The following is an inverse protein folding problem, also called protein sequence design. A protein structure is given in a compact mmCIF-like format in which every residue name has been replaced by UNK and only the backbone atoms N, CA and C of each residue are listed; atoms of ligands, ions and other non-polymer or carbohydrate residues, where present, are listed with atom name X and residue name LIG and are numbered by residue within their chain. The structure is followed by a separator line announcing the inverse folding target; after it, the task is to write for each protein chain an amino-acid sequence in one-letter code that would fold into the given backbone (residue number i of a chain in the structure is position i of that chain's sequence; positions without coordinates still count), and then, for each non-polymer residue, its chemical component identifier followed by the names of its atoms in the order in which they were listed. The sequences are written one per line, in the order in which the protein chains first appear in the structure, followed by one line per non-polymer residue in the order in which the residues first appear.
data_IF_673276619431
#
_entry.id   IF_673276619431
#
_cell.length_a   1.000
_cell.length_b   1.000
_cell.length_c   1.000
_cell.angle_alpha   90.00
_cell.angle_beta   90.00
_cell.angle_gamma   90.00
#
_symmetry.space_group_name_H-M   'P 1'
#
loop_
_entity.id
_entity.type
_entity.pdbx_description
1 polymer ?
#
# COMPACT_ATOMS: atom_id res chain seq x y z
N UNK A 1 -68.45 -41.33 42.90
CA UNK A 1 -69.37 -41.31 41.83
C UNK A 1 -67.90 -40.01 41.20
N UNK A 2 -67.08 -40.02 40.22
CA UNK A 2 -66.74 -39.89 39.24
C UNK A 2 -66.48 -38.96 38.39
N UNK A 3 -65.54 -38.75 37.53
CA UNK A 3 -65.09 -38.34 36.42
C UNK A 3 -64.76 -36.85 36.44
N UNK A 4 -63.94 -36.27 35.82
CA UNK A 4 -63.34 -36.66 35.07
C UNK A 4 -62.82 -35.05 34.92
N UNK A 5 -61.11 -34.91 35.21
CA UNK A 5 -60.46 -33.94 34.73
C UNK A 5 -59.38 -34.03 33.08
N UNK A 6 -59.50 -33.28 32.79
CA UNK A 6 -59.15 -33.01 31.14
C UNK A 6 -58.06 -32.45 31.90
N UNK A 7 -57.29 -33.07 30.71
CA UNK A 7 -56.05 -32.54 30.62
C UNK A 7 -55.99 -31.09 29.62
N UNK A 8 -55.38 -30.33 29.85
CA UNK A 8 -55.42 -29.26 29.43
C UNK A 8 -53.24 -29.24 29.16
N UNK A 9 -53.00 -29.52 28.35
CA UNK A 9 -51.26 -29.58 28.18
C UNK A 9 -51.13 -28.05 27.30
N UNK A 10 -50.76 -27.43 28.15
CA UNK A 10 -50.66 -26.30 27.30
C UNK A 10 -48.83 -26.11 26.74
N UNK A 11 -49.02 -25.96 25.17
CA UNK A 11 -47.96 -26.04 24.31
C UNK A 11 -47.38 -24.76 24.61
N UNK A 12 -46.49 -24.73 24.89
CA UNK A 12 -45.50 -23.13 25.41
C UNK A 12 -44.07 -23.57 24.13
N UNK A 13 -44.38 -23.03 22.89
CA UNK A 13 -43.48 -23.11 21.96
C UNK A 13 -42.75 -21.91 22.03
N UNK A 14 -41.51 -21.83 23.02
CA UNK A 14 -40.90 -20.79 23.13
C UNK A 14 -39.54 -20.15 21.87
N UNK A 15 -40.32 -19.81 21.17
CA UNK A 15 -39.45 -19.12 19.93
C UNK A 15 -38.49 -18.17 20.27
N UNK A 16 -37.24 -18.39 20.87
CA UNK A 16 -36.33 -18.13 21.40
C UNK A 16 -35.02 -17.95 19.63
N UNK A 17 -35.57 -17.41 18.86
CA UNK A 17 -34.41 -17.09 18.16
C UNK A 17 -34.01 -15.48 18.30
N UNK A 18 -33.26 -15.15 19.52
CA UNK A 18 -32.65 -13.86 19.01
C UNK A 18 -31.30 -14.58 18.02
N UNK A 19 -31.61 -14.34 17.26
CA UNK A 19 -30.27 -14.53 16.04
C UNK A 19 -29.34 -13.03 16.63
N UNK A 20 -28.40 -13.10 17.78
CA UNK A 20 -27.71 -12.05 17.75
C UNK A 20 -26.70 -11.60 16.68
N UNK A 21 -27.11 -11.34 15.67
CA UNK A 21 -26.49 -10.60 14.52
C UNK A 21 -24.98 -9.85 15.41
N UNK A 22 -24.24 -10.49 14.94
CA UNK A 22 -23.30 -9.78 15.36
C UNK A 22 -22.77 -8.21 14.91
N UNK A 23 -22.91 -7.06 16.03
CA UNK A 23 -22.85 -6.36 14.86
C UNK A 23 -21.97 -5.66 14.36
N UNK A 24 -21.83 -5.11 13.18
CA UNK A 24 -20.66 -5.05 11.85
C UNK A 24 -19.68 -4.48 12.84
N UNK A 25 -18.50 -4.88 13.05
CA UNK A 25 -17.68 -4.65 13.85
C UNK A 25 -16.87 -2.79 12.76
N UNK A 26 -16.60 -2.03 13.20
CA UNK A 26 -16.34 -0.88 12.57
C UNK A 26 -15.11 -1.32 11.74
N UNK A 27 -15.16 -1.08 10.17
CA UNK A 27 -13.71 -1.16 9.80
C UNK A 27 -12.66 -0.54 10.67
N UNK A 28 -11.86 -1.05 11.01
CA UNK A 28 -10.48 -0.30 11.76
C UNK A 28 -9.91 0.60 10.62
N UNK A 29 -10.27 2.48 10.48
CA UNK A 29 -9.50 2.93 9.68
C UNK A 29 -8.09 2.43 9.42
N UNK A 30 -8.28 2.35 8.22
CA UNK A 30 -6.68 2.06 7.41
C UNK A 30 -5.71 3.15 8.16
N UNK A 31 -4.86 3.18 8.60
CA UNK A 31 -3.96 4.51 9.10
C UNK A 31 -3.59 4.27 7.71
N UNK A 32 -3.40 5.04 6.44
CA UNK A 32 -2.49 5.19 5.50
C UNK A 32 -1.18 6.40 5.69
N UNK A 33 -0.54 5.29 6.77
CA UNK A 33 0.76 5.48 7.31
C UNK A 33 1.34 4.97 6.31
N UNK A 34 2.12 5.27 5.25
CA UNK A 34 3.01 4.54 3.92
C UNK A 34 3.25 3.56 4.11
N UNK A 35 3.19 2.31 3.27
CA UNK A 35 2.82 0.95 3.66
C UNK A 35 4.61 0.92 2.92
N UNK A 36 5.39 1.06 4.23
CA UNK A 36 7.18 0.38 3.39
C UNK A 36 6.65 -0.95 3.22
N UNK A 37 6.87 -1.49 1.68
CA UNK A 37 7.52 -2.74 1.52
C UNK A 37 9.15 -2.74 1.26
N UNK A 38 9.19 -4.32 1.70
CA UNK A 38 10.52 -4.49 1.49
C UNK A 38 10.82 -5.65 1.09
N UNK A 39 12.00 -5.81 0.11
CA UNK A 39 12.56 -7.18 -0.29
C UNK A 39 14.09 -7.06 -0.41
N UNK A 40 14.45 -8.16 -0.28
CA UNK A 40 15.66 -8.67 -0.38
C UNK A 40 16.35 -8.59 -1.90
N UNK A 41 17.40 -8.11 -2.26
CA UNK A 41 18.20 -8.55 -3.48
C UNK A 41 20.05 -8.66 -3.53
N UNK A 42 20.23 -9.82 -3.54
CA UNK A 42 21.42 -9.80 -2.99
C UNK A 42 21.91 -9.64 -2.07
N UNK A 43 22.46 -8.85 -1.33
CA UNK A 43 23.19 -8.03 -0.02
C UNK A 43 22.36 -6.77 -0.29
N UNK A 44 21.81 -6.35 -1.05
CA UNK A 44 20.69 -5.33 -0.72
C UNK A 44 19.32 -5.44 -0.41
N UNK A 45 18.88 -4.28 0.58
CA UNK A 45 17.88 -4.17 1.09
C UNK A 45 17.06 -3.28 0.27
N UNK A 46 16.06 -3.64 -0.24
CA UNK A 46 15.30 -2.71 -1.17
C UNK A 46 14.01 -2.25 -0.80
N UNK A 47 13.25 -0.85 -0.04
CA UNK A 47 12.42 -0.45 0.38
C UNK A 47 11.81 0.56 -0.50
N UNK A 48 10.42 0.13 -0.38
CA UNK A 48 9.72 1.10 -1.17
C UNK A 48 8.38 1.93 -0.17
N UNK A 49 8.12 2.97 -0.62
CA UNK A 49 7.14 3.77 0.57
C UNK A 49 6.49 4.53 -0.73
N UNK A 50 5.24 5.06 -0.17
CA UNK A 50 4.22 6.04 -1.32
C UNK A 50 3.82 7.24 -0.71
N UNK A 51 3.46 8.14 -1.13
CA UNK A 51 3.70 8.95 -0.84
C UNK A 51 2.44 10.38 -1.81
N UNK A 52 0.90 10.74 -1.02
CA UNK A 52 0.49 12.18 -2.15
C UNK A 52 1.43 12.94 -2.40
N UNK A 53 1.47 13.50 -3.74
CA UNK A 53 1.95 14.53 -3.74
C UNK A 53 1.56 16.20 -2.71
N UNK A 54 0.30 15.89 -3.00
CA UNK A 54 -0.42 16.62 -1.75
C UNK A 54 0.74 16.89 -0.52
N UNK A 55 1.06 15.85 0.43
CA UNK A 55 1.89 15.79 1.35
C UNK A 55 2.95 16.32 1.61
N UNK A 56 3.32 16.17 0.24
CA UNK A 56 5.44 17.25 0.02
C UNK A 56 5.17 18.57 0.13
N UNK A 57 5.67 18.88 0.78
CA UNK A 57 6.38 20.73 0.95
C UNK A 57 6.82 21.13 0.03
N UNK A 58 6.42 22.42 -0.25
CA UNK A 58 6.85 23.07 -1.45
C UNK A 58 8.50 23.49 -2.24
N UNK A 59 8.96 23.42 -0.49
CA UNK A 59 10.59 23.40 -0.65
C UNK A 59 11.54 21.62 -0.85
N UNK A 60 10.41 20.94 -0.64
CA UNK A 60 11.13 19.47 -0.71
C UNK A 60 10.62 19.11 -2.67
N UNK A 61 9.63 19.40 -2.65
CA UNK A 61 9.27 19.35 -3.94
C UNK A 61 10.33 20.31 -5.08
N UNK A 62 10.41 21.41 -4.86
CA UNK A 62 11.41 21.99 -5.58
C UNK A 62 12.95 21.98 -5.50
N UNK A 63 13.31 21.12 -4.14
CA UNK A 63 14.76 20.61 -4.21
C UNK A 63 15.21 18.97 -4.94
N UNK A 64 13.83 18.47 -5.09
CA UNK A 64 13.84 17.14 -5.44
C UNK A 64 13.33 17.32 -7.20
N UNK A 65 12.83 18.69 -7.91
CA UNK A 65 12.03 19.03 -8.74
C UNK A 65 11.18 17.86 -8.95
N UNK A 66 10.35 17.74 -7.72
CA UNK A 66 9.08 17.18 -7.85
C UNK A 66 8.08 18.29 -8.37
N UNK A 67 6.83 17.92 -9.57
CA UNK A 67 6.09 18.61 -9.68
C UNK A 67 4.53 18.49 -9.09
N UNK A 68 3.99 19.53 -7.70
CA UNK A 68 3.07 19.03 -7.38
C UNK A 68 1.83 19.96 -7.73
N UNK A 69 2.11 20.51 -8.48
CA UNK A 69 0.91 21.17 -9.18
C UNK A 69 -0.44 20.52 -9.77
N UNK A 70 0.06 18.70 -10.01
CA UNK A 70 -1.03 18.35 -10.23
C UNK A 70 -1.47 17.39 -9.07
N UNK A 71 -2.29 16.03 -9.22
CA UNK A 71 -3.03 15.09 -8.39
C UNK A 71 -1.74 14.14 -8.61
N UNK A 72 -1.13 13.36 -7.56
CA UNK A 72 -0.77 11.86 -8.09
C UNK A 72 -0.39 11.70 -6.17
N UNK A 73 0.54 10.37 -7.01
CA UNK A 73 1.59 9.75 -5.78
C UNK A 73 2.86 9.89 -6.48
N UNK A 74 4.08 9.86 -5.10
CA UNK A 74 5.39 9.66 -5.47
C UNK A 74 6.16 8.56 -5.20
N UNK A 75 6.39 7.85 -5.77
CA UNK A 75 7.20 6.19 -5.33
C UNK A 75 8.40 6.73 -5.18
N UNK A 76 9.17 6.10 -3.54
CA UNK A 76 10.27 6.41 -3.15
C UNK A 76 10.59 5.09 -3.08
N UNK A 77 12.01 4.82 -3.59
CA UNK A 77 12.71 3.85 -3.32
C UNK A 77 14.06 4.28 -3.11
N UNK A 78 14.31 3.34 -1.64
CA UNK A 78 15.98 3.16 -1.55
C UNK A 78 16.46 1.88 -1.13
N UNK A 79 17.66 1.77 -1.33
CA UNK A 79 18.14 0.68 -1.33
C UNK A 79 19.73 0.60 -0.72
N UNK A 80 19.65 0.05 0.55
CA UNK A 80 20.59 -0.03 1.64
C UNK A 80 20.98 -0.84 1.94
N UNK A 81 22.38 -1.56 2.47
CA UNK A 81 22.87 -2.82 2.70
C UNK A 81 21.91 -3.38 4.25
N UNK A 82 22.56 -4.32 4.86
CA UNK A 82 21.12 -4.84 5.74
C UNK A 82 21.58 -4.25 7.04
N UNK A 83 22.60 -3.51 6.94
CA UNK A 83 23.41 -2.47 7.78
C UNK A 83 23.12 -1.26 7.70
N UNK A 84 21.71 -1.11 7.01
CA UNK A 84 21.27 0.71 6.57
C UNK A 84 22.43 1.61 5.77
N UNK A 85 23.51 0.90 5.18
CA UNK A 85 24.21 2.12 4.76
C UNK A 85 23.88 2.42 3.15
N UNK A 86 24.36 3.17 2.62
CA UNK A 86 24.50 3.48 1.28
C UNK A 86 24.96 2.39 0.37
N UNK A 87 24.37 2.22 -0.31
CA UNK A 87 25.05 0.94 -1.50
C UNK A 87 25.36 1.65 -3.36
N UNK A 88 26.35 1.46 -3.97
CA UNK A 88 27.11 1.69 -4.87
C UNK A 88 25.81 1.46 -5.84
N UNK A 89 25.24 2.13 -6.48
CA UNK A 89 24.42 1.78 -7.59
C UNK A 89 24.70 0.78 -8.68
N UNK A 90 26.40 0.67 -8.61
CA UNK A 90 27.12 -0.28 -9.49
C UNK A 90 26.09 -1.82 -9.17
N UNK A 91 25.69 -2.15 -10.81
CA UNK A 91 25.03 -3.68 -10.82
C UNK A 91 23.59 -3.94 -10.39
N UNK A 92 23.20 -2.63 -10.40
CA UNK A 92 21.65 -2.61 -10.46
C UNK A 92 20.75 -2.15 -11.30
N UNK A 93 19.64 -2.93 -11.76
CA UNK A 93 19.07 -2.61 -12.47
C UNK A 93 17.33 -2.61 -11.69
N UNK A 94 16.68 -1.29 -11.97
CA UNK A 94 15.49 -1.30 -11.32
C UNK A 94 14.64 -0.67 -12.57
N UNK A 95 13.44 -1.29 -12.39
CA UNK A 95 12.06 -1.19 -13.02
C UNK A 95 11.09 -0.90 -12.50
N UNK A 96 9.82 -0.11 -12.46
CA UNK A 96 8.70 0.05 -11.79
C UNK A 96 7.55 0.27 -12.97
N UNK A 97 6.41 -0.32 -12.96
CA UNK A 97 5.25 0.32 -13.53
C UNK A 97 4.61 0.49 -12.70
N UNK A 98 3.46 1.03 -13.34
CA UNK A 98 2.23 1.96 -12.37
C UNK A 98 1.03 1.99 -13.20
N UNK A 99 -0.28 1.79 -12.52
CA UNK A 99 -1.44 1.70 -13.23
C UNK A 99 -2.42 1.83 -11.86
N UNK A 100 -3.16 3.27 -12.53
CA UNK A 100 -4.74 3.46 -12.03
C UNK A 100 -5.49 2.32 -12.22
N UNK A 101 -6.15 1.78 -11.18
CA UNK A 101 -6.76 0.53 -11.14
C UNK A 101 -8.52 0.98 -11.49
N UNK A 102 -8.89 0.33 -12.78
CA UNK A 102 -8.56 -1.21 -13.52
C UNK A 102 -7.58 -1.25 -14.57
N UNK A 103 -7.07 0.07 -14.86
CA UNK A 103 -6.45 0.40 -16.13
C UNK A 103 -5.02 -0.73 -16.32
N UNK A 104 -4.48 -0.90 -17.24
CA UNK A 104 -3.64 -1.54 -17.59
C UNK A 104 -1.68 -1.43 -16.68
N UNK A 105 -1.35 -1.65 -16.15
CA UNK A 105 0.32 -1.35 -15.43
C UNK A 105 1.21 -0.38 -16.99
N UNK A 106 1.52 0.44 -16.65
CA UNK A 106 2.82 1.24 -17.34
C UNK A 106 3.95 1.65 -17.14
N UNK A 107 4.62 1.20 -17.84
CA UNK A 107 6.16 1.67 -17.60
C UNK A 107 6.49 3.00 -16.70
N UNK A 108 7.08 3.22 -15.83
CA UNK A 108 7.45 4.67 -15.07
C UNK A 108 8.69 5.04 -15.34
N UNK A 109 8.78 6.49 -15.54
CA UNK A 109 10.02 6.50 -15.60
C UNK A 109 10.91 6.54 -14.00
N UNK A 110 11.95 6.14 -13.80
CA UNK A 110 12.84 6.58 -12.73
C UNK A 110 13.66 7.38 -12.38
N UNK A 111 14.21 8.47 -11.45
CA UNK A 111 14.67 9.20 -11.69
C UNK A 111 15.58 9.15 -10.24
N UNK A 112 16.91 8.72 -10.44
CA UNK A 112 18.16 9.24 -9.17
C UNK A 112 17.91 10.24 -8.20
N UNK A 113 18.07 10.49 -7.16
CA UNK A 113 17.90 11.76 -6.13
C UNK A 113 19.06 11.58 -5.33
N UNK A 114 19.70 12.58 -4.93
CA UNK A 114 20.63 12.20 -3.68
C UNK A 114 20.42 12.71 -2.72
N UNK A 115 20.30 11.99 -1.68
CA UNK A 115 19.76 12.11 0.07
C UNK A 115 20.78 11.87 0.66
N UNK A 116 21.21 12.80 1.52
CA UNK A 116 22.26 12.55 2.58
C UNK A 116 23.79 11.69 2.08
N UNK A 117 23.67 11.96 1.01
CA UNK A 117 25.18 11.09 0.15
C UNK A 117 24.51 9.89 -0.14
N UNK A 118 23.43 9.41 0.02
CA UNK A 118 22.91 8.21 -0.54
C UNK A 118 22.20 8.53 -1.66
N UNK A 119 21.80 7.16 -2.73
CA UNK A 119 21.26 7.35 -4.10
C UNK A 119 19.92 6.63 -3.45
N UNK A 120 18.75 7.55 -3.90
CA UNK A 120 17.37 6.86 -3.70
C UNK A 120 16.58 6.95 -4.99
N UNK A 121 15.48 6.67 -5.31
CA UNK A 121 14.73 7.09 -6.77
C UNK A 121 13.29 7.13 -6.77
N UNK A 122 13.31 8.12 -7.21
CA UNK A 122 11.76 8.53 -7.43
C UNK A 122 11.12 8.12 -8.51
N UNK A 123 9.64 8.20 -8.68
CA UNK A 123 8.74 7.59 -9.74
C UNK A 123 7.43 8.29 -9.35
N UNK A 124 7.15 9.32 -10.74
CA UNK A 124 5.56 9.81 -10.03
C UNK A 124 4.47 9.21 -10.65
N UNK A 125 3.94 9.09 -10.40
CA UNK A 125 2.22 8.57 -11.16
C UNK A 125 0.93 9.60 -11.32
N UNK A 126 0.55 10.82 -12.04
CA UNK A 126 -0.27 11.72 -12.06
C UNK A 126 -1.72 11.40 -12.29
N UNK A 127 -2.57 11.48 -11.67
CA UNK A 127 -4.04 10.95 -11.39
C UNK A 127 -4.55 11.73 -10.66
N UNK A 128 -6.31 11.53 -10.61
CA UNK A 128 -7.00 12.52 -9.90
C UNK A 128 -7.35 11.43 -8.46
N UNK A 129 -7.81 12.14 -7.27
CA UNK A 129 -7.93 11.13 -6.51
C UNK A 129 -9.72 11.70 -6.84
N UNK A 130 -11.10 10.68 -6.40
CA UNK A 130 -10.46 9.01 -5.30
C UNK A 130 -9.83 8.29 -6.37
N UNK A 131 -8.70 7.43 -6.34
CA UNK A 131 -8.50 6.35 -7.11
C UNK A 131 -7.00 5.52 -6.39
N UNK A 132 -7.36 4.23 -6.85
CA UNK A 132 -6.48 2.82 -6.30
C UNK A 132 -5.34 2.86 -6.74
N UNK A 133 -4.14 2.62 -6.98
CA UNK A 133 -2.75 2.89 -7.40
C UNK A 133 -2.03 1.54 -6.69
N UNK A 134 -1.64 0.79 -7.99
CA UNK A 134 -0.42 0.00 -7.69
C UNK A 134 0.44 0.14 -8.78
N UNK A 135 1.42 -0.41 -7.22
CA UNK A 135 3.36 -0.07 -8.20
C UNK A 135 3.53 -1.73 -8.16
N UNK A 136 4.48 -1.94 -8.89
CA UNK A 136 5.31 -3.23 -9.17
C UNK A 136 6.17 -2.37 -9.60
N UNK A 137 7.92 -3.17 -8.60
CA UNK A 137 9.06 -3.09 -8.97
C UNK A 137 9.85 -3.79 -9.27
N UNK A 138 10.69 -3.91 -9.95
CA UNK A 138 11.52 -5.42 -10.02
C UNK A 138 13.09 -4.66 -9.87
N UNK A 139 14.04 -5.20 -9.18
CA UNK A 139 15.47 -5.37 -8.63
C UNK A 139 15.93 -6.11 -9.33
N UNK A 140 16.97 -5.81 -9.99
CA UNK A 140 18.10 -7.23 -10.22
C UNK A 140 19.38 -6.45 -9.84
N UNK A 141 19.94 -7.23 -9.09
CA UNK A 141 21.70 -7.15 -8.75
C UNK A 141 22.50 -8.12 -8.71
N UNK A 142 23.55 -8.46 -9.67
CA UNK A 142 24.28 -9.60 -8.82
C UNK A 142 23.97 -10.67 -9.83
N UNK A 143 22.72 -10.88 -10.29
CA UNK A 143 22.21 -11.99 -11.25
C UNK A 143 20.96 -12.24 -9.95
N UNK A 144 21.06 -11.60 -8.86
CA UNK A 144 19.53 -11.78 -7.81
C UNK A 144 18.58 -11.00 -8.43
N UNK A 145 17.25 -11.04 -8.20
CA UNK A 145 16.42 -10.45 -8.68
C UNK A 145 15.00 -10.48 -7.48
N UNK A 146 14.23 -9.49 -7.46
CA UNK A 146 13.12 -9.24 -6.59
C UNK A 146 12.22 -8.62 -6.66
N UNK A 147 11.01 -8.67 -6.55
CA UNK A 147 9.91 -7.71 -7.19
C UNK A 147 9.25 -7.76 -5.69
N UNK A 148 8.91 -6.28 -5.57
CA UNK A 148 7.89 -5.55 -4.25
C UNK A 148 6.54 -4.62 -5.29
N UNK A 149 5.31 -5.22 -4.76
CA UNK A 149 4.44 -4.97 -5.53
C UNK A 149 3.91 -4.14 -4.16
N UNK A 150 3.13 -2.71 -4.46
CA UNK A 150 2.14 -2.11 -3.36
C UNK A 150 1.31 -1.75 -3.78
N UNK A 151 -0.11 -1.38 -3.67
CA UNK A 151 -0.97 -0.24 -3.86
C UNK A 151 -1.56 0.96 -2.60
N UNK A 152 -1.88 1.73 -2.72
CA UNK A 152 -1.96 3.26 -2.35
C UNK A 152 -3.64 3.47 -2.53
N UNK A 153 -4.38 4.01 -2.02
CA UNK A 153 -5.34 4.87 -2.06
C UNK A 153 -5.35 6.07 -1.82
N UNK A 154 -5.62 6.63 -3.09
CA UNK A 154 -5.53 8.11 -3.20
C UNK A 154 -7.06 8.77 -2.68
N UNK A 155 -6.92 9.48 -2.02
CA UNK A 155 -8.26 10.04 -1.05
C UNK A 155 -8.35 11.30 -1.11
N UNK A 156 -9.85 11.97 -1.33
CA UNK A 156 -9.95 13.81 -1.27
C UNK A 156 -9.79 14.33 -0.19
#
# INVERSE_FOLDING_TARGET
MLRAILLSLLFACGLSACNQGSAPTPAKPINLSAAVNTAKVGNAVLQSQTVPLSSINASTARHYGIDTAHEGVLLLITLRDSSGNALAPADLTLSVTGSVLPDPPQPLPLRAIQTAGMTDYIAVLHTKAPASIAFKIVATRAGDSAEVATTVELQR
#
